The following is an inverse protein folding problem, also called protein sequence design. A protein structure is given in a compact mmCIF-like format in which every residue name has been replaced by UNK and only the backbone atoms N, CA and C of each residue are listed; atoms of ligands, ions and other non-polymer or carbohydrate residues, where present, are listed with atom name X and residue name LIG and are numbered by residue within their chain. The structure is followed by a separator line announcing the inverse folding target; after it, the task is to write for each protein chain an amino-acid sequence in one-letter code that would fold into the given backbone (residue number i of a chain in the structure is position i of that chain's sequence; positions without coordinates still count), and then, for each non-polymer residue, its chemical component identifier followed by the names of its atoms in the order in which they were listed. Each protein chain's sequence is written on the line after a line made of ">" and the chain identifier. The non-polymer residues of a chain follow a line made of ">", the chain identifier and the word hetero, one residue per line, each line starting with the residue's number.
data_IF_514698963265
#
_entry.id   IF_514698963265
#
_cell.length_a   1.000
_cell.length_b   1.000
_cell.length_c   1.000
_cell.angle_alpha   90.00
_cell.angle_beta   90.00
_cell.angle_gamma   90.00
#
_symmetry.space_group_name_H-M   'P 1'
#
loop_
_entity.id
_entity.type
_entity.pdbx_description
1 polymer ?
#
# COMPACT_ATOMS: atom_id res chain seq x y z
N UNK A 1 25.98 96.22 -5.33
CA UNK A 1 24.84 95.11 -5.29
C UNK A 1 24.77 94.49 -6.25
N UNK A 2 25.63 92.92 -6.44
CA UNK A 2 25.16 92.11 -5.62
C UNK A 2 24.14 91.30 -5.72
N UNK A 3 24.26 90.29 -6.54
CA UNK A 3 22.80 89.08 -6.00
C UNK A 3 24.04 87.84 -6.57
N UNK A 4 24.41 87.16 -6.02
CA UNK A 4 24.93 86.07 -5.83
C UNK A 4 24.15 84.50 -6.55
N UNK A 5 24.48 84.13 -7.49
CA UNK A 5 23.75 82.89 -7.29
C UNK A 5 24.39 81.46 -7.20
N UNK A 6 23.34 80.64 -6.41
CA UNK A 6 23.92 79.75 -5.70
C UNK A 6 24.06 78.43 -6.63
N UNK A 7 25.49 77.64 -6.65
CA UNK A 7 25.57 76.27 -7.85
C UNK A 7 25.28 75.51 -6.67
N UNK A 8 23.99 75.07 -7.00
CA UNK A 8 24.25 73.99 -6.67
C UNK A 8 24.76 72.65 -6.86
N UNK A 9 25.18 71.35 -6.45
CA UNK A 9 25.99 70.06 -6.21
C UNK A 9 25.26 69.27 -6.85
N UNK A 10 25.52 68.41 -7.89
CA UNK A 10 24.41 67.27 -8.79
C UNK A 10 24.16 66.45 -7.33
N UNK A 11 22.84 66.42 -7.34
CA UNK A 11 21.99 65.28 -6.57
C UNK A 11 22.78 63.49 -6.72
N UNK A 12 23.87 63.23 -6.11
CA UNK A 12 24.30 61.76 -6.34
C UNK A 12 23.20 60.89 -5.77
N UNK A 13 21.88 60.87 -6.34
CA UNK A 13 20.73 60.04 -5.56
C UNK A 13 21.18 58.52 -6.50
N UNK A 14 21.73 58.28 -7.19
CA UNK A 14 21.91 57.07 -7.91
C UNK A 14 22.97 55.99 -7.31
N UNK A 15 22.97 55.53 -5.90
CA UNK A 15 23.43 54.35 -5.36
C UNK A 15 22.41 53.85 -5.48
N UNK A 16 21.95 52.91 -5.87
CA UNK A 16 21.71 51.48 -6.02
C UNK A 16 22.21 51.08 -4.27
N UNK A 17 20.82 50.91 -3.25
CA UNK A 17 20.94 50.22 -2.17
C UNK A 17 21.32 48.56 -2.59
N UNK A 18 22.29 48.28 -2.66
CA UNK A 18 22.99 47.20 -2.67
C UNK A 18 21.75 46.34 -1.75
N UNK A 19 20.72 45.68 -2.96
CA UNK A 19 19.65 44.90 -1.97
C UNK A 19 20.44 43.37 -0.75
N UNK A 20 20.60 43.61 -0.09
CA UNK A 20 21.24 42.95 1.00
C UNK A 20 20.09 41.89 1.33
N UNK A 21 20.81 40.44 -0.10
CA UNK A 21 19.98 39.56 0.29
C UNK A 21 19.46 39.13 1.61
N UNK A 22 18.18 38.48 2.06
CA UNK A 22 18.23 38.11 3.72
C UNK A 22 18.60 36.96 3.58
N UNK A 23 19.54 36.71 4.73
CA UNK A 23 20.30 36.03 5.22
C UNK A 23 20.05 34.10 4.97
N UNK A 24 20.45 33.62 4.30
CA UNK A 24 20.02 32.32 3.67
C UNK A 24 19.53 31.60 5.15
N UNK A 25 18.17 31.10 4.98
CA UNK A 25 17.43 30.58 5.60
C UNK A 25 18.31 29.22 6.60
N UNK A 26 18.56 29.32 7.71
CA UNK A 26 19.55 28.06 8.89
C UNK A 26 19.01 26.69 7.93
N UNK A 27 19.97 25.95 7.47
CA UNK A 27 20.29 24.45 6.72
C UNK A 27 19.15 23.83 8.19
N UNK A 28 18.35 22.99 8.02
CA UNK A 28 17.56 22.15 8.54
C UNK A 28 18.96 21.23 9.34
N UNK A 29 18.65 21.21 10.70
CA UNK A 29 19.73 20.53 11.83
C UNK A 29 18.51 18.90 11.54
N UNK A 30 19.38 18.19 10.48
CA UNK A 30 18.77 17.11 10.20
C UNK A 30 18.92 16.30 9.26
N UNK A 31 18.88 14.97 8.79
CA UNK A 31 18.98 14.81 6.98
C UNK A 31 17.67 15.11 6.96
N UNK A 32 17.64 16.41 5.91
CA UNK A 32 16.62 16.60 5.30
C UNK A 32 16.04 15.83 4.56
N UNK A 33 14.56 15.32 5.15
CA UNK A 33 13.14 14.27 5.11
C UNK A 33 13.04 14.49 3.52
N UNK A 34 13.33 13.26 2.85
CA UNK A 34 12.78 13.28 1.51
C UNK A 34 11.65 13.50 1.29
N UNK A 35 11.04 14.61 -0.17
CA UNK A 35 10.19 15.44 -0.38
C UNK A 35 8.73 14.14 -0.54
N UNK A 36 8.75 13.00 -0.96
CA UNK A 36 7.67 11.85 -0.70
C UNK A 36 7.23 11.59 0.84
N UNK A 37 8.01 12.19 1.52
CA UNK A 37 7.94 11.60 3.08
C UNK A 37 7.16 13.25 3.99
N UNK A 38 7.34 14.31 3.22
CA UNK A 38 6.81 15.33 3.67
C UNK A 38 4.91 15.25 3.50
N UNK A 39 4.26 14.24 4.48
CA UNK A 39 3.13 14.09 4.05
C UNK A 39 2.27 15.05 5.24
N UNK A 40 1.02 15.48 4.08
CA UNK A 40 0.33 16.41 5.35
C UNK A 40 -0.61 15.53 6.43
N UNK A 41 -0.46 14.16 6.28
CA UNK A 41 -0.96 13.55 8.06
C UNK A 41 0.08 12.99 8.56
N UNK A 42 -0.39 12.92 10.06
CA UNK A 42 0.17 12.05 11.32
C UNK A 42 -0.41 10.94 11.69
N UNK A 43 0.46 10.61 12.72
CA UNK A 43 -0.24 9.04 13.80
C UNK A 43 -1.43 9.21 13.88
N UNK A 44 -1.98 10.93 14.46
CA UNK A 44 -3.76 10.80 14.39
C UNK A 44 -4.25 9.93 13.55
N UNK A 45 -4.31 11.01 12.07
CA UNK A 45 -5.04 10.03 11.07
C UNK A 45 -4.66 8.92 10.85
N UNK A 46 -3.60 7.93 11.15
CA UNK A 46 -3.04 6.59 11.22
C UNK A 46 -4.18 5.65 12.32
N UNK A 47 -4.15 6.65 13.65
CA UNK A 47 -4.81 5.72 15.01
C UNK A 47 -6.31 5.80 13.99
N UNK A 48 -7.05 6.74 13.94
CA UNK A 48 -8.75 7.18 13.27
C UNK A 48 -8.45 6.46 12.01
N UNK A 49 -7.74 6.09 11.06
CA UNK A 49 -7.97 5.58 9.94
C UNK A 49 -7.78 4.08 10.94
N UNK A 50 -7.09 2.99 11.59
CA UNK A 50 -7.15 2.18 12.04
C UNK A 50 -8.29 1.71 12.55
N UNK A 51 -9.08 2.79 13.49
CA UNK A 51 -10.23 2.46 14.39
C UNK A 51 -11.61 2.87 12.92
N UNK A 52 -11.50 3.26 12.44
CA UNK A 52 -12.50 3.50 10.79
C UNK A 52 -12.38 2.05 10.42
N UNK A 53 -11.12 1.44 10.30
CA UNK A 53 -11.21 0.19 9.24
C UNK A 53 -11.55 -1.03 10.09
N UNK A 54 -11.54 -0.80 11.69
CA UNK A 54 -11.44 -2.18 12.12
C UNK A 54 -13.24 -2.07 12.69
N UNK A 55 -13.59 -0.81 12.54
CA UNK A 55 -15.57 -0.38 12.85
C UNK A 55 -15.92 -0.51 11.44
N UNK A 56 -15.35 -0.51 10.51
CA UNK A 56 -15.79 -1.33 9.36
C UNK A 56 -15.98 -2.81 8.92
N UNK A 57 -14.76 -3.37 8.99
CA UNK A 57 -14.55 -4.79 9.29
C UNK A 57 -15.61 -5.02 10.07
N UNK A 58 -16.08 -4.80 11.17
CA UNK A 58 -16.72 -5.36 12.58
C UNK A 58 -18.24 -5.03 11.67
N UNK A 59 -18.70 -3.94 11.45
CA UNK A 59 -19.80 -3.55 11.45
C UNK A 59 -20.55 -4.58 10.03
N UNK A 60 -19.53 -4.27 8.38
CA UNK A 60 -19.95 -5.27 7.28
C UNK A 60 -20.17 -6.53 7.60
N UNK A 61 -19.46 -7.27 8.66
CA UNK A 61 -19.77 -8.87 9.01
C UNK A 61 -20.86 -8.89 9.91
N UNK A 62 -21.52 -7.82 10.33
CA UNK A 62 -22.29 -8.30 11.21
C UNK A 62 -23.83 -7.60 10.83
N UNK A 63 -23.59 -7.42 9.53
CA UNK A 63 -24.66 -6.57 8.56
C UNK A 63 -24.69 -7.78 6.83
N UNK A 64 -23.76 -8.06 6.61
CA UNK A 64 -23.96 -9.40 6.24
C UNK A 64 -24.26 -10.11 6.34
N UNK A 65 -24.17 -11.05 7.92
CA UNK A 65 -24.84 -11.95 8.71
C UNK A 65 -26.38 -12.01 8.97
N UNK A 66 -26.39 -10.82 9.36
CA UNK A 66 -28.08 -10.49 9.75
C UNK A 66 -28.55 -10.48 8.01
N UNK A 67 -28.35 -10.42 7.09
CA UNK A 67 -29.01 -9.94 6.24
C UNK A 67 -28.99 -11.42 5.40
N UNK A 68 -27.68 -12.45 5.24
CA UNK A 68 -27.98 -13.57 4.93
C UNK A 68 -29.52 -14.48 5.76
N UNK A 69 -29.07 -14.15 7.26
CA UNK A 69 -29.98 -14.92 8.33
C UNK A 69 -31.53 -14.56 7.80
N UNK A 70 -31.68 -13.33 8.03
CA UNK A 70 -33.08 -12.85 7.73
C UNK A 70 -33.79 -12.76 6.41
N UNK A 71 -32.80 -13.28 5.00
CA UNK A 71 -33.63 -13.27 3.69
C UNK A 71 -33.38 -15.29 3.68
N UNK A 72 -32.90 -15.76 4.88
CA UNK A 72 -33.28 -17.08 4.69
C UNK A 72 -32.19 -17.69 3.57
N UNK A 73 -31.29 -17.33 3.35
CA UNK A 73 -30.51 -17.78 2.33
C UNK A 73 -28.92 -18.58 3.24
N UNK A 74 -29.09 -18.43 4.30
CA UNK A 74 -28.25 -19.49 5.16
C UNK A 74 -28.96 -19.52 6.46
N UNK A 75 -28.62 -20.18 7.00
CA UNK A 75 -29.52 -21.04 8.52
C UNK A 75 -28.11 -20.99 9.54
N UNK A 76 -28.64 -20.43 10.75
CA UNK A 76 -27.86 -20.42 11.89
C UNK A 76 -26.66 -21.66 12.08
N UNK A 77 -27.11 -22.39 11.64
CA UNK A 77 -26.41 -24.12 12.23
C UNK A 77 -25.58 -23.58 11.16
N UNK A 78 -25.64 -23.26 9.79
CA UNK A 78 -24.52 -23.35 8.85
C UNK A 78 -23.90 -22.44 8.53
N UNK A 79 -23.74 -20.91 9.27
CA UNK A 79 -23.81 -20.06 9.11
C UNK A 79 -21.58 -19.85 9.51
N UNK A 80 -21.14 -20.85 10.54
CA UNK A 80 -19.93 -20.80 10.75
C UNK A 80 -19.07 -21.24 9.58
N UNK A 81 -19.53 -22.54 9.13
CA UNK A 81 -19.14 -23.24 7.72
C UNK A 81 -19.10 -22.20 6.32
N UNK A 82 -20.28 -21.57 6.24
CA UNK A 82 -20.43 -20.57 4.88
C UNK A 82 -19.47 -19.76 5.13
N UNK A 83 -19.15 -18.94 6.44
CA UNK A 83 -18.03 -17.61 6.74
C UNK A 83 -16.86 -18.28 6.46
N UNK A 84 -16.58 -19.31 6.70
CA UNK A 84 -14.92 -19.89 6.12
C UNK A 84 -14.92 -20.56 5.00
N UNK A 85 -15.99 -20.61 3.79
CA UNK A 85 -15.97 -21.60 2.57
C UNK A 85 -16.05 -20.85 1.61
N UNK A 86 -17.46 -19.95 1.32
CA UNK A 86 -17.74 -18.93 0.66
C UNK A 86 -16.68 -18.07 0.41
N UNK A 87 -16.00 -18.21 -0.84
CA UNK A 87 -15.63 -17.16 -1.62
C UNK A 87 -16.32 -16.32 -2.26
N UNK A 88 -17.29 -16.36 -2.89
CA UNK A 88 -18.15 -14.70 -2.72
C UNK A 88 -18.22 -14.13 -1.99
N UNK A 89 -18.84 -14.70 -0.83
CA UNK A 89 -19.34 -13.97 0.47
C UNK A 89 -17.79 -13.23 0.93
N UNK A 90 -16.92 -14.27 1.35
CA UNK A 90 -15.74 -13.33 1.54
C UNK A 90 -15.04 -12.44 0.34
N UNK A 91 -15.26 -12.21 -1.02
CA UNK A 91 -14.92 -11.79 -1.64
C UNK A 91 -15.36 -10.47 -1.65
N UNK A 92 -16.43 -10.52 -1.68
CA UNK A 92 -17.58 -9.12 -1.27
C UNK A 92 -17.33 -8.06 -0.31
N UNK A 93 -17.57 -8.97 0.91
CA UNK A 93 -16.58 -8.58 2.10
C UNK A 93 -15.79 -7.50 2.11
N UNK A 94 -14.46 -8.10 1.11
CA UNK A 94 -13.53 -7.57 1.40
C UNK A 94 -13.39 -6.14 0.59
N UNK A 95 -13.63 -6.69 -0.79
CA UNK A 95 -14.29 -5.53 -1.82
C UNK A 95 -14.75 -4.01 -1.30
N UNK A 96 -16.06 -4.32 -0.73
CA UNK A 96 -16.76 -3.71 0.25
C UNK A 96 -15.78 -3.04 1.54
N UNK A 97 -14.88 -3.45 1.84
CA UNK A 97 -14.54 -2.87 2.96
C UNK A 97 -13.23 -2.08 1.99
N UNK A 98 -12.49 -2.68 1.59
CA UNK A 98 -11.55 -1.60 0.76
C UNK A 98 -12.71 -0.95 -0.18
N UNK A 99 -13.14 -0.46 -0.55
CA UNK A 99 -14.11 0.62 -1.12
C UNK A 99 -13.99 1.34 0.13
N UNK A 100 -14.28 1.44 1.21
CA UNK A 100 -14.68 1.96 2.39
C UNK A 100 -13.18 2.60 3.05
N UNK A 101 -12.30 2.01 2.74
CA UNK A 101 -10.96 2.00 3.24
C UNK A 101 -10.60 3.17 2.06
N UNK A 102 -10.93 3.16 0.80
CA UNK A 102 -9.94 4.19 -0.12
C UNK A 102 -11.05 5.57 -0.09
N UNK A 103 -12.18 5.17 0.10
CA UNK A 103 -13.08 6.41 0.35
C UNK A 103 -12.91 7.42 1.82
N UNK A 104 -12.40 6.60 2.78
CA UNK A 104 -12.10 7.15 3.74
C UNK A 104 -10.86 7.82 3.20
N UNK A 105 -10.01 7.27 3.07
CA UNK A 105 -8.62 8.18 2.79
C UNK A 105 -9.03 9.41 1.48
N UNK A 106 -9.57 9.50 0.76
CA UNK A 106 -9.91 10.18 0.08
C UNK A 106 -10.59 11.87 0.58
N UNK A 107 -11.46 11.36 1.34
CA UNK A 107 -12.37 12.32 1.63
C UNK A 107 -11.53 13.17 2.85
N UNK A 108 -10.82 12.33 3.48
CA UNK A 108 -10.17 12.77 4.70
C UNK A 108 -8.77 13.26 4.23
N UNK A 109 -7.93 13.05 3.21
CA UNK A 109 -6.92 13.70 2.52
C UNK A 109 -7.57 14.83 1.94
N UNK A 110 -8.67 14.55 1.03
CA UNK A 110 -8.94 16.00 -0.20
C UNK A 110 -8.43 17.18 0.73
N UNK A 111 -9.15 17.42 1.53
CA UNK A 111 -8.73 18.65 2.15
C UNK A 111 -7.96 19.70 2.38
N UNK A 112 -6.81 18.51 2.99
CA UNK A 112 -5.46 18.90 3.19
C UNK A 112 -4.39 18.65 1.63
N UNK A 113 -4.48 18.03 0.62
CA UNK A 113 -4.30 18.08 -0.06
C UNK A 113 -3.42 19.47 -1.14
N UNK A 114 -2.32 19.58 -1.91
CA UNK A 114 -1.75 20.44 -2.05
C UNK A 114 -1.63 19.77 -3.88
N UNK A 115 -2.25 18.95 -4.08
CA UNK A 115 -1.73 17.72 -5.41
C UNK A 115 -3.24 17.11 -5.52
N UNK A 116 -3.24 16.39 -6.72
CA UNK A 116 -4.21 15.11 -7.10
C UNK A 116 -4.04 14.43 -6.19
N UNK A 117 -5.11 13.31 -5.49
CA UNK A 117 -5.25 12.63 -4.25
C UNK A 117 -4.26 11.33 -4.49
N UNK A 118 -3.64 11.02 -5.50
CA UNK A 118 -3.08 9.62 -6.22
C UNK A 118 -1.55 10.06 -6.08
N UNK A 119 -1.31 11.38 -6.24
CA UNK A 119 0.09 12.08 -6.05
C UNK A 119 0.31 12.32 -4.77
N UNK A 120 -0.41 12.19 -3.94
CA UNK A 120 -0.29 13.12 -2.86
C UNK A 120 0.22 11.41 -1.74
N UNK A 121 -0.72 10.26 -2.04
CA UNK A 121 -0.35 9.16 -1.42
C UNK A 121 0.55 8.60 -2.17
N UNK A 122 1.68 9.41 -3.15
CA UNK A 122 2.64 8.36 -3.68
C UNK A 122 2.52 7.71 -4.81
N UNK A 123 1.22 7.71 -5.69
CA UNK A 123 1.38 7.19 -6.74
C UNK A 123 1.71 8.21 -8.07
N UNK A 124 3.02 8.49 -7.61
CA UNK A 124 3.68 9.36 -8.70
C UNK A 124 4.95 8.14 -9.45
N UNK A 125 5.28 8.80 -10.89
CA UNK A 125 6.29 7.99 -11.38
C UNK A 125 7.85 8.03 -10.65
N UNK A 126 8.16 6.51 -10.83
CA UNK A 126 8.97 6.64 -9.70
C UNK A 126 10.50 7.36 -9.93
N UNK A 127 10.92 7.69 -9.31
CA UNK A 127 12.66 8.30 -9.46
C UNK A 127 13.60 7.35 -9.75
N UNK A 128 13.86 7.00 -11.24
CA UNK A 128 14.89 6.05 -11.78
C UNK A 128 16.01 6.92 -12.34
N UNK A 129 17.11 6.65 -12.10
CA UNK A 129 18.66 7.06 -12.46
C UNK A 129 18.82 7.16 -13.60
N UNK A 130 19.26 6.35 -14.25
CA UNK A 130 20.08 5.98 -15.34
C UNK A 130 19.15 5.32 -16.28
N UNK A 131 18.84 4.32 -15.69
CA UNK A 131 17.24 3.38 -16.35
C UNK A 131 16.52 3.98 -16.97
N UNK A 132 15.47 3.72 -18.24
CA UNK A 132 14.13 4.49 -18.94
C UNK A 132 13.19 3.88 -17.85
N UNK A 133 11.91 4.61 -17.44
CA UNK A 133 11.13 3.96 -16.79
C UNK A 133 10.44 3.03 -17.94
N UNK A 134 10.44 2.77 -19.25
CA UNK A 134 10.04 1.81 -20.05
C UNK A 134 10.70 0.36 -19.84
N UNK A 135 11.95 0.07 -19.42
CA UNK A 135 12.87 -0.95 -19.21
C UNK A 135 12.54 -1.01 -17.64
N UNK A 136 12.25 -0.16 -16.43
CA UNK A 136 11.68 -0.06 -14.94
C UNK A 136 10.81 -1.20 -14.58
N UNK A 137 9.91 -0.62 -15.49
CA UNK A 137 8.52 -1.17 -15.22
C UNK A 137 8.17 -2.74 -15.51
N UNK A 138 8.82 -3.47 -16.47
CA UNK A 138 8.74 -4.58 -16.57
C UNK A 138 9.80 -5.33 -16.12
N UNK A 139 11.04 -4.55 -15.31
CA UNK A 139 12.06 -5.07 -14.03
C UNK A 139 11.52 -5.50 -13.23
N UNK A 140 10.56 -4.42 -12.28
CA UNK A 140 9.94 -4.73 -11.14
C UNK A 140 8.86 -5.80 -11.17
N UNK A 141 7.86 -6.02 -12.17
CA UNK A 141 7.56 -7.24 -12.73
C UNK A 141 7.79 -8.45 -12.70
N UNK A 142 9.00 -8.43 -13.16
CA UNK A 142 9.85 -9.53 -13.36
C UNK A 142 10.69 -10.13 -12.12
N UNK A 143 10.98 -8.98 -11.60
CA UNK A 143 11.76 -8.82 -9.88
C UNK A 143 10.15 -9.44 -8.79
N UNK A 144 9.46 -9.40 -9.15
CA UNK A 144 8.09 -9.57 -7.93
C UNK A 144 7.87 -10.90 -8.38
N UNK A 145 7.51 -11.54 -9.65
CA UNK A 145 7.70 -13.10 -9.70
C UNK A 145 8.97 -13.99 -9.32
N UNK A 146 9.36 -13.01 -9.68
CA UNK A 146 11.22 -13.85 -9.04
C UNK A 146 11.45 -14.15 -7.59
N UNK A 147 11.14 -13.16 -7.15
CA UNK A 147 10.33 -12.87 -5.21
C UNK A 147 9.50 -13.90 -4.82
N UNK A 148 8.47 -13.84 -5.79
CA UNK A 148 7.75 -14.95 -5.66
C UNK A 148 8.20 -16.49 -5.71
N UNK A 149 8.71 -16.83 -6.43
CA UNK A 149 9.26 -18.46 -6.68
C UNK A 149 10.19 -18.55 -5.70
N UNK A 150 11.12 -17.36 -5.21
CA UNK A 150 12.17 -17.58 -3.95
C UNK A 150 11.09 -17.62 -2.74
N UNK A 151 10.20 -17.35 -2.39
CA UNK A 151 9.30 -17.76 -1.33
C UNK A 151 8.39 -18.70 -1.26
N UNK A 152 8.27 -19.15 -2.54
CA UNK A 152 7.56 -20.47 -2.62
C UNK A 152 8.11 -21.50 -2.60
N UNK A 153 9.29 -21.50 -2.95
CA UNK A 153 10.63 -22.37 -2.56
C UNK A 153 11.05 -22.50 -0.75
N UNK A 154 11.07 -21.63 -1.05
CA UNK A 154 11.23 -21.65 1.46
C UNK A 154 9.99 -21.52 1.64
N UNK A 155 9.12 -21.86 1.63
CA UNK A 155 7.66 -21.88 1.78
C UNK A 155 7.79 -23.33 1.79
N UNK A 156 7.82 -24.49 0.90
CA UNK A 156 7.87 -25.40 0.81
C UNK A 156 9.25 -26.23 1.71
N UNK A 157 10.04 -25.61 1.82
CA UNK A 157 11.33 -26.09 3.03
C UNK A 157 10.55 -26.14 4.47
N UNK A 158 9.67 -25.06 4.64
CA UNK A 158 8.60 -25.46 5.79
C UNK A 158 7.66 -25.09 6.13
N UNK A 159 6.89 -26.28 5.30
CA UNK A 159 5.91 -26.59 4.67
C UNK A 159 4.78 -26.82 6.03
N UNK A 160 3.81 -26.31 6.25
CA UNK A 160 2.79 -25.97 7.93
C UNK A 160 2.19 -27.53 8.14
N UNK A 161 2.32 -27.82 9.20
CA UNK A 161 1.50 -29.26 9.65
C UNK A 161 0.44 -29.53 8.84
N UNK A 162 -0.76 -28.53 9.46
CA UNK A 162 -2.01 -28.01 8.59
C UNK A 162 -2.07 -27.57 7.79
N UNK A 163 -3.20 -27.40 6.66
CA UNK A 163 -4.03 -26.90 5.88
C UNK A 163 -4.19 -25.10 6.50
N UNK A 164 -3.81 -24.41 5.55
CA UNK A 164 -3.98 -22.86 5.78
C UNK A 164 -5.17 -23.22 5.66
N UNK A 165 -5.68 -21.66 6.74
CA UNK A 165 -7.39 -21.20 6.46
C UNK A 165 -7.77 -20.94 4.82
N UNK A 166 -6.89 -20.01 4.27
CA UNK A 166 -6.83 -19.87 2.83
C UNK A 166 -6.54 -20.54 1.55
N UNK A 167 -6.86 -22.12 1.74
CA UNK A 167 -6.45 -22.71 1.19
C UNK A 167 -8.12 -23.43 1.25
N UNK A 168 -9.12 -23.20 2.33
CA UNK A 168 -10.59 -23.23 1.89
C UNK A 168 -11.52 -22.63 0.87
N UNK A 169 -10.72 -21.89 0.20
CA UNK A 169 -11.17 -20.99 -0.90
C UNK A 169 -10.76 -21.44 -1.99
N UNK A 170 -9.56 -22.81 -2.05
CA UNK A 170 -9.17 -23.20 -3.59
C UNK A 170 -10.20 -24.80 -3.43
N UNK A 171 -11.43 -24.35 -3.77
CA UNK A 171 -12.17 -26.29 -3.85
C UNK A 171 -12.89 -25.75 -5.53
N UNK A 172 -13.05 -24.75 -6.15
CA UNK A 172 -13.64 -25.14 -7.25
C UNK A 172 -12.82 -24.14 -7.78
N UNK A 173 -13.23 -24.04 -9.37
CA UNK A 173 -12.40 -23.32 -10.36
C UNK A 173 -12.88 -21.94 -10.35
N UNK A 174 -14.24 -21.66 -9.98
CA UNK A 174 -15.02 -20.35 -10.08
C UNK A 174 -13.76 -19.69 -8.95
N UNK A 175 -14.21 -20.24 -7.70
CA UNK A 175 -13.63 -19.30 -6.37
C UNK A 175 -12.09 -19.22 -6.82
N UNK A 176 -10.81 -20.10 -7.38
CA UNK A 176 -9.90 -19.89 -7.83
C UNK A 176 -9.89 -18.16 -8.53
N UNK A 177 -10.56 -18.36 -9.83
CA UNK A 177 -10.63 -17.34 -10.40
C UNK A 177 -11.05 -16.05 -9.88
N UNK A 178 -12.24 -16.05 -8.96
CA UNK A 178 -12.49 -14.87 -8.03
C UNK A 178 -11.11 -14.35 -6.85
N UNK A 179 -10.58 -15.39 -6.63
CA UNK A 179 -9.40 -15.04 -5.70
C UNK A 179 -8.32 -14.79 -6.38
N UNK A 180 -8.19 -14.97 -7.82
CA UNK A 180 -6.99 -14.31 -8.61
C UNK A 180 -7.35 -12.88 -9.02
N UNK A 181 -8.34 -12.96 -9.21
CA UNK A 181 -9.18 -11.04 -9.82
C UNK A 181 -8.74 -10.38 -8.22
N UNK A 182 -9.27 -10.99 -6.96
CA UNK A 182 -8.88 -10.36 -6.11
C UNK A 182 -7.47 -10.05 -5.46
N UNK A 183 -6.80 -11.14 -5.38
CA UNK A 183 -5.65 -10.85 -5.33
C UNK A 183 -4.30 -10.22 -6.04
N UNK A 184 -4.57 -10.25 -7.56
CA UNK A 184 -4.12 -9.70 -8.54
C UNK A 184 -4.32 -8.22 -9.10
N UNK A 185 -5.66 -7.86 -9.06
CA UNK A 185 -5.92 -6.73 -9.47
C UNK A 185 -6.36 -5.90 -8.18
N UNK A 186 -6.88 -6.41 -7.38
CA UNK A 186 -7.90 -5.31 -6.26
C UNK A 186 -6.85 -5.03 -5.25
N UNK A 187 -6.17 -6.30 -4.61
CA UNK A 187 -5.35 -6.11 -3.30
C UNK A 187 -4.45 -5.53 -2.98
N UNK A 188 -3.77 -5.20 -4.29
CA UNK A 188 -2.28 -5.04 -4.63
C UNK A 188 -2.93 -2.89 -4.53
N UNK A 189 -3.71 -2.88 -5.22
CA UNK A 189 -4.20 -0.89 -5.11
C UNK A 189 -4.24 -0.92 -4.44
N UNK A 190 -5.17 -1.43 -3.50
CA UNK A 190 -5.87 -0.39 -1.78
C UNK A 190 -4.35 -1.69 -1.21
N UNK A 191 -3.87 -2.19 -0.93
CA UNK A 191 -2.68 -2.30 0.07
C UNK A 191 -1.49 -1.67 0.07
N UNK A 192 -1.07 -1.39 -1.32
CA UNK A 192 0.05 -0.46 -1.62
C UNK A 192 -0.46 0.72 -1.08
N UNK A 193 -1.45 1.38 -1.65
CA UNK A 193 -1.76 2.70 -1.14
C UNK A 193 -1.83 2.63 0.16
N UNK A 194 -2.47 1.85 0.93
CA UNK A 194 -2.78 1.64 2.73
C UNK A 194 -1.32 1.97 3.18
N UNK A 195 -0.07 0.88 2.76
CA UNK A 195 0.75 0.55 3.64
C UNK A 195 1.97 1.56 3.07
N UNK A 196 2.45 1.53 1.47
CA UNK A 196 3.10 2.27 1.50
C UNK A 196 2.60 3.57 1.00
N UNK A 197 1.55 3.96 0.57
CA UNK A 197 0.74 5.70 0.60
C UNK A 197 1.16 6.40 1.60
N UNK A 198 0.26 5.80 2.53
CA UNK A 198 -0.10 6.07 3.33
C UNK A 198 0.55 6.24 5.12
N UNK A 199 0.59 4.94 5.73
CA UNK A 199 1.35 4.50 6.80
C UNK A 199 2.88 4.85 6.24
N UNK A 200 3.63 4.27 5.29
CA UNK A 200 5.13 3.90 5.68
C UNK A 200 5.67 5.60 5.69
N UNK A 201 5.09 7.07 4.99
CA UNK A 201 5.32 8.34 5.36
C UNK A 201 5.27 8.51 7.07
N UNK A 202 4.59 7.97 7.42
CA UNK A 202 4.20 8.24 9.20
C UNK A 202 5.56 7.79 9.75
N UNK A 203 5.64 6.62 9.56
CA UNK A 203 6.54 5.50 10.30
C UNK A 203 8.30 6.20 10.00
N UNK A 204 8.07 5.89 8.67
CA UNK A 204 9.32 6.64 8.50
C UNK A 204 10.02 7.77 8.96
N UNK A 205 8.94 9.12 8.84
CA UNK A 205 9.03 10.34 9.55
C UNK A 205 9.35 10.44 11.09
N UNK A 206 8.88 9.06 11.65
CA UNK A 206 9.14 9.27 13.23
C UNK A 206 10.57 8.46 13.80
N UNK A 207 10.42 6.97 12.99
CA UNK A 207 11.54 6.34 13.45
C UNK A 207 12.78 6.25 12.25
N UNK A 208 12.91 6.76 11.49
CA UNK A 208 13.75 6.66 10.50
C UNK A 208 13.35 6.17 9.20
N UNK A 209 13.94 6.14 7.85
CA UNK A 209 13.61 5.42 6.96
C UNK A 209 13.80 3.47 7.35
N UNK A 210 14.63 3.40 7.48
CA UNK A 210 14.95 1.78 8.41
C UNK A 210 13.34 1.55 9.19
N UNK A 211 13.36 2.07 10.31
CA UNK A 211 12.63 1.87 11.42
C UNK A 211 10.99 1.58 10.52
N UNK A 212 10.56 3.01 9.52
CA UNK A 212 9.66 3.07 8.61
C UNK A 212 9.37 1.59 7.65
N UNK A 213 10.77 1.45 7.17
CA UNK A 213 10.30 0.39 6.35
C UNK A 213 10.24 -1.30 6.67
N UNK A 214 10.49 -1.35 7.95
CA UNK A 214 10.78 -2.67 9.02
C UNK A 214 9.19 -2.92 9.06
N UNK A 215 8.18 -1.39 10.13
CA UNK A 215 7.39 -1.57 11.11
C UNK A 215 6.41 -1.71 9.87
N UNK A 216 5.89 -1.39 8.41
CA UNK A 216 5.42 -1.16 7.49
C UNK A 216 5.33 -2.71 6.66
N UNK A 217 6.78 -3.15 6.45
CA UNK A 217 6.29 -4.97 6.37
C UNK A 217 5.96 -5.80 7.53
N UNK A 218 6.48 -5.14 8.90
CA UNK A 218 5.63 -5.93 9.60
C UNK A 218 4.05 -5.98 9.95
N UNK A 219 3.42 -4.94 9.84
CA UNK A 219 2.51 -4.59 9.53
C UNK A 219 1.77 -5.37 8.43
N UNK A 220 2.48 -5.63 7.55
CA UNK A 220 1.81 -6.24 6.01
C UNK A 220 1.54 -7.95 6.33
N UNK A 221 2.71 -8.19 6.84
CA UNK A 221 2.78 -9.87 7.33
C UNK A 221 2.03 -10.16 8.33
N UNK A 222 1.82 -9.42 9.66
CA UNK A 222 0.84 -9.56 10.33
C UNK A 222 -0.79 -9.30 9.66
N UNK A 223 -1.27 -8.79 8.90
CA UNK A 223 -2.50 -8.30 8.31
C UNK A 223 -3.36 -9.57 7.86
N UNK A 224 -2.13 -10.55 7.03
CA UNK A 224 -2.48 -11.73 6.46
C UNK A 224 -2.44 -12.90 7.55
N UNK A 225 -2.69 -12.58 8.48
CA UNK A 225 -2.49 -13.63 9.84
C UNK A 225 -3.20 -14.57 10.29
N UNK A 226 -4.53 -13.96 9.66
CA UNK A 226 -6.38 -14.69 9.55
C UNK A 226 -5.52 -16.16 8.99
N UNK A 227 -5.77 -15.35 7.56
CA UNK A 227 -5.57 -16.41 6.39
C UNK A 227 -4.53 -17.62 6.19
N UNK A 228 -3.35 -17.29 6.90
CA UNK A 228 -2.13 -17.89 7.11
C UNK A 228 -2.01 -18.43 8.81
N UNK A 229 -3.13 -18.43 9.40
CA UNK A 229 -2.88 -19.40 10.47
C UNK A 229 -3.00 -20.48 11.01
N UNK A 230 -1.93 -20.43 11.91
CA UNK A 230 -0.78 -21.61 12.01
C UNK A 230 0.33 -22.16 11.46
N UNK A 231 0.66 -20.91 10.15
CA UNK A 231 1.66 -21.26 9.18
C UNK A 231 2.41 -20.22 9.76
N UNK A 232 2.72 -19.73 10.74
CA UNK A 232 4.02 -18.62 11.22
C UNK A 232 5.35 -18.72 10.84
N UNK A 233 5.66 -19.50 9.96
CA UNK A 233 6.87 -19.54 9.19
C UNK A 233 6.57 -18.54 7.76
N UNK A 234 5.03 -19.08 7.05
CA UNK A 234 4.21 -18.03 6.09
C UNK A 234 4.22 -16.51 6.40
N UNK A 235 3.81 -16.74 7.76
CA UNK A 235 3.32 -14.72 7.84
C UNK A 235 4.94 -13.91 7.92
N UNK A 236 5.59 -14.89 8.61
CA UNK A 236 7.40 -14.78 8.75
C UNK A 236 7.62 -14.21 7.25
N UNK A 237 7.34 -15.17 6.41
CA UNK A 237 8.04 -14.75 4.65
C UNK A 237 7.05 -13.33 4.34
N UNK A 238 6.22 -13.43 4.91
CA UNK A 238 5.46 -12.19 4.44
C UNK A 238 5.86 -10.68 4.65
N UNK A 239 6.27 -11.12 6.00
CA UNK A 239 7.07 -9.87 7.02
C UNK A 239 8.25 -9.28 5.80
N UNK A 240 8.63 -10.49 5.09
CA UNK A 240 10.10 -10.32 4.68
C UNK A 240 9.66 -9.51 3.00
N UNK A 241 8.58 -10.21 2.64
CA UNK A 241 7.91 -9.76 1.16
C UNK A 241 7.72 -8.62 1.17
N UNK A 242 6.96 -8.14 2.70
CA UNK A 242 6.39 -6.77 3.21
C UNK A 242 7.53 -5.60 3.04
N UNK A 243 8.56 -5.91 3.76
CA UNK A 243 9.98 -5.34 4.06
C UNK A 243 10.47 -4.61 2.33
N UNK A 244 10.98 -6.00 1.61
CA UNK A 244 11.31 -5.82 0.53
C UNK A 244 10.61 -4.91 -0.60
N UNK A 245 9.15 -4.43 -0.45
CA UNK A 245 8.21 -3.75 -1.39
C UNK A 245 8.15 -2.53 -0.45
N UNK A 246 8.12 -2.35 0.61
CA UNK A 246 8.71 -0.93 1.32
C UNK A 246 9.63 -0.64 0.73
N UNK A 247 10.88 -1.49 0.69
CA UNK A 247 11.93 -0.71 0.53
C UNK A 247 12.19 -0.15 -1.30
N UNK A 248 11.80 -1.04 -2.03
CA UNK A 248 11.40 -0.52 -3.41
C UNK A 248 10.58 0.73 -3.62
N UNK A 249 9.60 0.87 -2.84
CA UNK A 249 9.26 1.75 -2.92
C UNK A 249 9.89 3.32 -2.08
N UNK A 250 10.46 2.89 -1.11
CA UNK A 250 11.48 4.01 -0.16
C UNK A 250 13.02 4.83 -1.47
N UNK A 251 12.94 3.71 -2.12
CA UNK A 251 14.21 3.87 -2.88
C UNK A 251 13.93 4.88 -4.36
N UNK A 252 12.87 4.66 -4.49
CA UNK A 252 12.12 4.96 -5.97
C UNK A 252 11.19 6.09 -5.67
N UNK A 253 10.43 6.56 -4.31
CA UNK A 253 9.40 7.56 -3.86
C UNK A 253 8.69 7.36 -4.47
N UNK A 254 8.30 5.84 -5.10
CA UNK A 254 6.99 5.92 -6.11
C UNK A 254 6.17 4.45 -5.18
N UNK A 255 5.06 4.54 -4.93
CA UNK A 255 4.44 3.58 -4.95
C UNK A 255 3.89 2.56 -5.91
N UNK A 256 3.89 3.31 -7.38
CA UNK A 256 3.96 2.06 -8.25
C UNK A 256 4.74 1.08 -8.31
N UNK A 257 6.45 1.63 -8.10
CA UNK A 257 7.22 -0.05 -8.00
C UNK A 257 6.65 -0.58 -6.93
N UNK A 258 6.65 -0.33 -5.60
CA UNK A 258 6.02 -1.41 -5.30
C UNK A 258 5.01 -2.36 -5.29
N UNK A 259 3.52 -1.49 -5.81
CA UNK A 259 2.97 -2.16 -7.17
C UNK A 259 2.94 -2.99 -7.97
N UNK A 260 3.82 -3.05 -9.04
CA UNK A 260 4.23 -3.75 -9.91
C UNK A 260 5.36 -5.03 -9.27
N UNK A 261 5.87 -4.92 -8.33
CA UNK A 261 6.52 -5.42 -7.67
C UNK A 261 5.30 -6.62 -6.87
N UNK A 262 4.38 -6.18 -6.58
CA UNK A 262 2.93 -6.90 -5.74
C UNK A 262 2.50 -7.18 -6.48
N UNK A 263 1.82 -6.72 -7.98
CA UNK A 263 1.17 -7.35 -8.98
C UNK A 263 1.95 -8.59 -9.53
N UNK A 264 3.34 -8.57 -9.82
CA UNK A 264 4.05 -9.82 -10.58
C UNK A 264 4.47 -10.90 -9.66
N UNK A 265 4.30 -10.47 -8.03
CA UNK A 265 4.70 -11.07 -6.91
C UNK A 265 2.99 -12.30 -6.76
N UNK A 266 2.31 -11.49 -6.76
CA UNK A 266 0.87 -12.37 -7.11
C UNK A 266 0.57 -12.99 -8.36
N UNK A 267 0.52 -12.92 -9.50
CA UNK A 267 0.59 -12.84 -11.05
C UNK A 267 0.89 -14.36 -11.12
N UNK A 268 2.51 -14.40 -11.10
CA UNK A 268 3.22 -15.87 -11.07
C UNK A 268 2.36 -17.16 -10.30
N UNK A 269 2.02 -16.32 -9.05
CA UNK A 269 1.65 -17.70 -7.96
C UNK A 269 0.45 -17.99 -8.55
N UNK A 270 -0.49 -17.25 -9.28
CA UNK A 270 -1.68 -17.73 -9.87
C UNK A 270 -1.68 -18.29 -11.61
N UNK A 271 -0.41 -17.51 -11.97
CA UNK A 271 0.09 -18.56 -12.92
C UNK A 271 0.46 -20.03 -12.83
N UNK A 272 1.38 -19.77 -12.13
CA UNK A 272 1.65 -21.62 -11.61
C UNK A 272 1.01 -22.46 -11.02
N UNK A 273 -0.02 -21.76 -10.14
CA UNK A 273 -1.64 -22.54 -9.85
C UNK A 273 -2.24 -22.99 -11.55
N UNK A 274 -2.72 -22.29 -11.81
CA UNK A 274 -3.53 -22.77 -13.21
C UNK A 274 -2.75 -23.61 -14.22
N UNK A 275 -1.18 -23.85 -13.66
CA UNK A 275 -0.57 -24.57 -14.55
C UNK A 275 -0.45 -26.19 -13.86
N UNK A 276 -1.02 -26.20 -12.60
CA UNK A 276 -0.99 -27.24 -11.68
C UNK A 276 -1.57 -28.79 -12.23
N UNK A 277 -1.66 -30.08 -11.54
CA UNK A 277 -2.35 -30.99 -11.95
C UNK A 277 -3.69 -30.98 -11.11
N UNK A 278 -3.49 -29.97 -9.84
CA UNK A 278 -4.68 -29.70 -8.60
C UNK A 278 -5.59 -28.75 -9.13
N UNK A 279 -5.34 -27.92 -10.25
CA UNK A 279 -6.28 -26.97 -10.74
C UNK A 279 -6.89 -27.53 -11.98
N UNK A 280 -6.18 -28.82 -12.95
CA UNK A 280 -7.28 -29.09 -13.90
C UNK A 280 -8.25 -30.57 -13.54
N UNK A 281 -7.53 -30.99 -11.95
CA UNK A 281 -9.30 -31.93 -11.38
C UNK A 281 -9.69 -31.56 -10.61
N UNK A 282 -9.90 -29.89 -10.72
CA UNK A 282 -10.93 -29.08 -9.86
C UNK A 282 -12.36 -29.28 -10.84
N UNK A 283 -13.07 -29.23 -9.87
CA UNK A 283 -14.56 -29.16 -10.64
C UNK A 283 -14.83 -27.78 -11.21
N UNK A 284 -15.49 -27.71 -12.12
CA UNK A 284 -16.43 -26.73 -12.62
C UNK A 284 -17.55 -26.70 -12.30
N UNK A 285 -18.51 -25.62 -11.33
CA UNK A 285 -19.11 -25.53 -10.58
C UNK A 285 -20.47 -25.82 -11.79
N UNK A 286 -21.42 -26.70 -11.48
CA UNK A 286 -22.72 -26.74 -12.10
C UNK A 286 -23.83 -26.27 -11.76
#
# INVERSE_FOLDING_TARGET
>A
MNSSDPIFPPDNRDTPLSGEEPPPAPAPLGPALPDDLRVPWNWTDVLIFIVFSLGVMVVLEYTMQTVMLTTGRVKMHDLPAFLSTSTVYVAVRQALWFASLLVFLFFTLRPRRAAPFWDTVGWCPPQVGVLSRVTFYPLCLVAGAALALVIAFASNLMAPKEPLPIQAFFHDRQSIYLMAVMAVLVAPIVEETVFRGFLYPVFARSLGMGGGIALTGIFFGLMHAQQLWGGWAQIALLVVVGVLFTLARARTGSVITSYLLHFGYNAIQFIGFFFSDQFHRLPLIR
#
